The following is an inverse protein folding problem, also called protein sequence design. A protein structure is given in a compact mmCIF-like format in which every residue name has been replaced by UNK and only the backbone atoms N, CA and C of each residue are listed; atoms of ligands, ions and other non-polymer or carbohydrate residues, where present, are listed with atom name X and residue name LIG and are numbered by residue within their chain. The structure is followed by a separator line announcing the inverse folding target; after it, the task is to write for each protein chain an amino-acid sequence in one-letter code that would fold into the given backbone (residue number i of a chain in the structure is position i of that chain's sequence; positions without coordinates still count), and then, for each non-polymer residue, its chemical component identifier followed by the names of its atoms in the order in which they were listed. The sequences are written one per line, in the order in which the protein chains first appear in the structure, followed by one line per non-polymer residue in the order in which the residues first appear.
data_IF_403082369708
#
_entry.id   IF_403082369708
#
_cell.length_a   1.000
_cell.length_b   1.000
_cell.length_c   1.000
_cell.angle_alpha   90.00
_cell.angle_beta   90.00
_cell.angle_gamma   90.00
#
_symmetry.space_group_name_H-M   'P 1'
#
loop_
_entity.id
_entity.type
_entity.pdbx_description
1 polymer ?
#
# COMPACT_ATOMS: atom_id res chain seq x y z
N UNK A 1 28.02 -26.85 5.37
CA UNK A 1 27.32 -24.71 5.61
C UNK A 1 25.87 -25.15 4.71
N UNK A 2 24.88 -24.47 5.43
CA UNK A 2 23.20 -24.43 4.79
C UNK A 2 23.39 -23.35 3.95
N UNK A 3 22.98 -23.69 2.53
CA UNK A 3 22.79 -22.56 1.76
C UNK A 3 21.58 -21.68 1.90
N UNK A 4 20.24 -22.22 2.26
CA UNK A 4 19.05 -21.48 2.27
C UNK A 4 18.97 -20.47 3.32
N UNK A 5 19.84 -20.19 5.20
CA UNK A 5 19.65 -19.73 5.13
C UNK A 5 20.46 -18.20 4.90
N UNK A 6 21.69 -18.43 4.51
CA UNK A 6 22.01 -17.40 3.42
C UNK A 6 21.12 -16.64 2.62
N UNK A 7 20.48 -17.00 1.29
CA UNK A 7 19.47 -16.90 0.31
C UNK A 7 18.37 -16.27 1.22
N UNK A 8 18.19 -16.42 2.33
CA UNK A 8 17.14 -15.77 3.38
C UNK A 8 17.49 -14.87 3.48
N UNK A 9 18.65 -14.53 4.11
CA UNK A 9 19.21 -13.19 4.44
C UNK A 9 19.39 -12.38 3.23
N UNK A 10 19.51 -12.61 2.50
CA UNK A 10 19.66 -11.96 1.30
C UNK A 10 18.36 -11.12 0.72
N UNK A 11 17.35 -11.94 0.63
CA UNK A 11 15.80 -11.72 0.38
C UNK A 11 15.88 -10.74 1.35
N UNK A 12 16.16 -11.19 2.56
CA UNK A 12 15.94 -9.88 3.81
C UNK A 12 16.36 -8.82 3.52
N UNK A 13 17.82 -8.62 3.06
CA UNK A 13 18.53 -7.42 2.85
C UNK A 13 18.01 -6.69 1.74
N UNK A 14 17.92 -7.32 0.64
CA UNK A 14 17.45 -6.71 -0.72
C UNK A 14 15.96 -6.44 -0.88
N UNK A 15 14.72 -7.09 -0.31
CA UNK A 15 13.68 -6.55 0.57
C UNK A 15 13.74 -5.21 1.16
N UNK A 16 14.48 -5.37 2.23
CA UNK A 16 14.52 -4.17 3.15
C UNK A 16 14.94 -2.62 2.74
N UNK A 17 16.24 -2.78 1.78
CA UNK A 17 16.82 -1.62 1.11
C UNK A 17 15.91 -1.50 -0.06
N UNK A 18 15.15 -2.26 -0.75
CA UNK A 18 13.87 -1.74 -1.57
C UNK A 18 12.77 -1.10 -0.78
N UNK A 19 12.63 -1.54 0.44
CA UNK A 19 11.61 -0.59 1.25
C UNK A 19 11.82 0.75 2.13
N UNK A 20 13.16 0.68 1.78
CA UNK A 20 13.84 1.71 2.50
C UNK A 20 13.80 2.57 1.44
N UNK A 21 13.94 2.52 -0.04
CA UNK A 21 14.33 3.52 -1.18
C UNK A 21 12.63 3.49 -1.39
N UNK A 22 11.62 2.65 -1.54
CA UNK A 22 10.27 3.34 -1.68
C UNK A 22 10.01 4.37 -0.36
N UNK A 23 10.68 4.34 0.61
CA UNK A 23 10.16 5.06 2.00
C UNK A 23 10.85 6.30 2.06
N UNK A 24 12.03 6.45 0.82
CA UNK A 24 13.11 7.85 0.63
C UNK A 24 12.60 8.64 -0.02
N UNK A 25 11.69 7.85 -1.54
CA UNK A 25 11.13 8.77 -2.57
C UNK A 25 10.25 10.02 -2.17
N UNK A 26 9.55 9.89 -1.13
CA UNK A 26 9.29 11.01 -1.16
C UNK A 26 7.39 11.42 -1.71
N UNK A 27 7.28 10.09 -2.28
CA UNK A 27 5.67 10.02 -3.29
C UNK A 27 5.32 9.04 -2.20
N UNK A 28 4.95 9.06 -1.23
CA UNK A 28 3.97 8.53 -0.77
C UNK A 28 2.11 8.78 -1.46
N UNK A 29 2.05 7.85 -2.00
CA UNK A 29 0.13 7.40 -2.02
C UNK A 29 0.15 6.42 -1.37
N UNK A 30 -1.05 6.52 -0.29
CA UNK A 30 -1.88 5.56 1.03
C UNK A 30 -1.16 3.80 0.65
N UNK A 31 -2.04 3.81 -0.67
CA UNK A 31 -1.48 3.09 -1.46
C UNK A 31 -0.16 2.43 -1.43
N UNK A 32 1.15 2.69 -1.60
CA UNK A 32 2.61 2.36 -1.78
C UNK A 32 2.68 2.05 -0.44
N UNK A 33 2.33 2.87 1.02
CA UNK A 33 2.68 2.92 2.01
C UNK A 33 2.27 1.43 2.50
N UNK A 34 1.05 1.19 2.25
CA UNK A 34 0.71 -0.46 2.53
C UNK A 34 1.07 -1.39 2.11
N UNK A 35 1.46 -1.32 0.86
CA UNK A 35 1.79 -2.33 0.09
C UNK A 35 3.90 -2.51 0.26
N UNK A 36 4.16 -1.43 0.72
CA UNK A 36 5.90 -1.50 1.43
C UNK A 36 5.44 -2.30 2.82
N UNK A 37 5.09 -1.79 3.27
CA UNK A 37 4.65 -2.78 5.02
C UNK A 37 4.64 -4.22 4.52
N UNK A 38 3.80 -4.79 3.77
CA UNK A 38 3.19 -5.81 3.52
C UNK A 38 4.43 -7.01 2.81
N UNK A 39 5.29 -6.10 2.13
CA UNK A 39 7.01 -6.36 1.97
C UNK A 39 7.62 -6.45 2.91
N UNK A 40 7.80 -5.42 3.84
CA UNK A 40 8.57 -5.54 4.89
C UNK A 40 8.40 -6.94 6.09
N UNK A 41 6.85 -6.98 6.44
CA UNK A 41 6.69 -7.61 6.72
C UNK A 41 6.95 -9.27 6.01
N UNK A 42 6.65 -9.34 5.14
CA UNK A 42 6.72 -10.89 4.16
C UNK A 42 8.35 -11.22 3.86
N UNK A 43 9.66 -10.26 4.54
CA UNK A 43 10.55 -10.33 4.39
C UNK A 43 11.00 -10.69 5.44
N UNK A 44 10.88 -10.15 6.72
CA UNK A 44 10.97 -10.73 7.93
C UNK A 44 10.22 -12.22 8.42
N UNK A 45 9.12 -11.71 8.00
CA UNK A 45 8.76 -13.33 8.55
C UNK A 45 9.40 -14.40 7.71
N UNK A 46 9.85 -14.17 6.19
CA UNK A 46 10.65 -15.07 5.46
C UNK A 46 11.94 -15.57 6.37
N UNK A 47 12.75 -14.94 7.39
CA UNK A 47 14.04 -15.69 8.73
C UNK A 47 13.03 -16.49 9.46
N UNK A 48 11.94 -16.56 9.53
CA UNK A 48 11.19 -17.63 10.48
C UNK A 48 11.45 -18.84 9.73
N UNK A 49 11.34 -19.34 8.06
CA UNK A 49 11.88 -20.22 7.58
C UNK A 49 13.08 -20.73 8.11
N UNK A 50 14.41 -20.00 8.01
CA UNK A 50 15.46 -20.60 8.52
C UNK A 50 15.32 -21.14 10.03
N UNK A 51 14.42 -20.97 10.52
CA UNK A 51 14.68 -21.77 12.21
C UNK A 51 13.43 -22.64 11.72
N UNK A 52 12.34 -22.66 11.08
CA UNK A 52 11.77 -23.86 10.15
C UNK A 52 12.36 -25.22 9.78
N UNK A 53 14.04 -24.83 9.09
CA UNK A 53 14.11 -25.68 8.10
C UNK A 53 15.03 -27.13 9.42
N UNK A 54 15.07 -26.70 10.13
CA UNK A 54 15.76 -27.70 11.52
C UNK A 54 15.18 -28.15 11.91
N UNK A 55 13.55 -28.24 11.88
CA UNK A 55 12.28 -28.75 12.26
C UNK A 55 11.78 -29.78 11.20
N UNK A 56 11.24 -29.35 10.35
CA UNK A 56 10.65 -29.43 8.86
C UNK A 56 11.02 -28.90 7.85
N UNK A 57 11.85 -29.47 6.83
CA UNK A 57 11.71 -28.87 5.79
C UNK A 57 10.56 -28.41 4.85
N UNK A 58 9.68 -29.28 5.05
CA UNK A 58 8.42 -28.56 4.17
C UNK A 58 7.81 -27.86 4.72
N UNK A 59 8.02 -27.69 6.14
CA UNK A 59 7.11 -26.39 6.83
C UNK A 59 7.59 -24.95 5.91
N UNK A 60 9.23 -25.11 6.18
CA UNK A 60 9.95 -24.23 5.83
C UNK A 60 10.06 -23.81 4.40
N UNK A 61 9.54 -24.96 3.21
CA UNK A 61 9.40 -24.45 2.11
C UNK A 61 8.27 -23.78 2.11
N UNK A 62 7.15 -24.10 2.48
CA UNK A 62 5.40 -23.40 2.71
C UNK A 62 5.92 -22.35 3.07
N UNK A 63 6.72 -22.04 4.37
CA UNK A 63 7.07 -20.34 4.31
C UNK A 63 7.68 -19.34 3.67
N UNK A 64 8.50 -19.93 3.07
CA UNK A 64 9.56 -18.97 1.77
C UNK A 64 8.54 -18.78 1.11
N UNK A 65 7.58 -19.64 -0.02
CA UNK A 65 6.55 -19.73 -0.66
C UNK A 65 5.40 -18.18 -0.68
N UNK A 66 5.11 -18.79 0.93
CA UNK A 66 3.94 -17.93 1.63
C UNK A 66 4.20 -16.09 1.16
N UNK A 67 5.88 -16.40 1.95
CA UNK A 67 6.79 -15.17 2.25
C UNK A 67 7.00 -14.53 0.24
N UNK A 68 7.02 -15.63 -0.62
CA UNK A 68 7.70 -15.08 -1.74
C UNK A 68 6.19 -14.49 -2.23
N UNK A 69 4.59 -15.08 -2.20
CA UNK A 69 3.75 -14.29 -2.41
C UNK A 69 3.26 -13.27 -1.97
N UNK A 70 3.81 -13.03 -0.77
CA UNK A 70 3.57 -11.84 0.24
C UNK A 70 4.16 -10.53 -0.42
N UNK A 71 5.38 -10.63 -0.79
CA UNK A 71 6.12 -9.93 -1.26
C UNK A 71 5.97 -9.49 -2.45
N UNK A 72 5.01 -10.13 -3.19
CA UNK A 72 4.61 -9.74 -4.76
C UNK A 72 3.20 -8.59 -4.44
N UNK A 73 2.93 -8.68 -3.07
CA UNK A 73 1.12 -8.22 -2.84
C UNK A 73 2.06 -6.71 -2.58
N UNK A 74 2.89 -6.32 -2.45
CA UNK A 74 3.90 -5.50 -2.24
C UNK A 74 4.21 -4.45 -3.43
N UNK A 75 3.70 -3.38 -3.65
CA UNK A 75 4.38 -2.66 -4.86
C UNK A 75 5.44 -2.58 -5.60
N UNK A 76 5.87 -2.57 -6.78
CA UNK A 76 6.93 -2.41 -7.92
C UNK A 76 7.73 -3.25 -8.45
N UNK A 77 8.59 -2.82 -9.33
CA UNK A 77 10.15 -3.22 -9.65
C UNK A 77 10.93 -3.86 -8.83
N UNK A 78 10.85 -3.14 -7.18
CA UNK A 78 11.78 -3.49 -5.93
C UNK A 78 11.34 -4.95 -5.44
N UNK A 79 10.17 -5.14 -5.46
CA UNK A 79 9.47 -6.43 -4.99
C UNK A 79 10.34 -7.78 -5.83
N UNK A 80 10.54 -7.63 -7.09
CA UNK A 80 10.78 -8.63 -7.76
C UNK A 80 12.03 -9.12 -7.28
N UNK A 81 13.59 -9.00 -6.45
CA UNK A 81 14.74 -9.28 -6.09
C UNK A 81 14.11 -10.57 -5.27
N UNK A 82 13.58 -9.42 -4.26
CA UNK A 82 13.47 -10.20 -2.91
C UNK A 82 12.24 -11.10 -3.24
N UNK A 83 10.88 -11.25 -4.01
CA UNK A 83 10.30 -12.55 -4.61
C UNK A 83 11.31 -13.98 -5.05
N UNK A 84 12.23 -13.48 -5.85
CA UNK A 84 12.82 -14.26 -6.87
C UNK A 84 13.88 -15.27 -5.68
N UNK A 85 14.03 -14.40 -5.06
CA UNK A 85 15.75 -15.07 -3.78
C UNK A 85 14.71 -15.76 -2.60
N UNK A 86 13.57 -15.85 -2.43
CA UNK A 86 12.71 -16.43 -1.72
C UNK A 86 11.94 -18.11 -2.41
N UNK A 87 12.04 -17.43 -3.72
CA UNK A 87 11.95 -18.91 -4.09
C UNK A 87 12.99 -19.53 -4.18
N UNK A 88 14.10 -19.17 -4.69
CA UNK A 88 15.12 -19.71 -4.36
C UNK A 88 15.43 -20.44 -3.42
N UNK A 89 15.40 -19.98 -2.12
CA UNK A 89 15.36 -20.30 -0.77
C UNK A 89 14.64 -21.68 -0.23
N UNK A 90 13.56 -21.29 -1.26
CA UNK A 90 12.67 -22.32 -1.03
C UNK A 90 13.18 -23.65 -2.05
N UNK A 91 13.56 -23.30 -2.92
CA UNK A 91 14.47 -24.89 -3.84
C UNK A 91 15.78 -25.23 -3.35
N UNK A 92 16.09 -24.22 -2.65
CA UNK A 92 17.60 -24.65 -1.71
C UNK A 92 17.23 -25.63 -0.61
N UNK A 93 15.95 -24.59 -0.04
CA UNK A 93 15.58 -25.86 0.84
C UNK A 93 15.00 -27.37 0.57
N UNK A 94 14.75 -27.05 -0.63
CA UNK A 94 13.91 -28.74 -1.04
C UNK A 94 15.53 -29.57 -1.37
N UNK A 95 16.35 -28.78 -2.25
CA UNK A 95 17.80 -29.81 -2.16
C UNK A 95 18.72 -30.60 -1.13
N UNK A 96 18.39 -29.33 0.02
CA UNK A 96 19.28 -29.38 1.02
C UNK A 96 18.27 -30.31 2.27
N UNK A 97 17.26 -30.61 1.62
CA UNK A 97 16.51 -31.52 2.45
C UNK A 97 17.16 -32.69 3.52
N UNK A 98 18.16 -32.91 3.39
CA UNK A 98 19.06 -34.32 4.00
C UNK A 98 19.89 -33.41 5.34
N UNK A 99 20.09 -32.28 4.90
CA UNK A 99 20.53 -31.54 5.60
C UNK A 99 19.79 -30.84 6.86
N UNK A 100 18.16 -31.29 7.09
CA UNK A 100 17.39 -30.62 8.31
C UNK A 100 17.13 -31.78 9.18
N UNK A 101 17.69 -32.97 9.21
CA UNK A 101 17.62 -33.90 10.19
C UNK A 101 16.40 -34.16 10.82
N UNK A 102 15.83 -34.88 10.37
CA UNK A 102 15.45 -36.06 11.03
C UNK A 102 16.41 -37.38 10.33
N UNK A 103 17.43 -38.05 10.81
CA UNK A 103 18.39 -39.15 10.84
C UNK A 103 17.11 -40.11 10.57
N UNK A 104 16.50 -40.48 9.17
CA UNK A 104 15.78 -41.73 9.14
C UNK A 104 16.45 -42.93 8.91
N UNK A 105 16.27 -43.66 9.65
CA UNK A 105 16.54 -45.10 9.55
C UNK A 105 17.55 -46.04 9.03
N UNK A 106 17.35 -45.70 7.54
CA UNK A 106 18.00 -46.45 6.32
C UNK A 106 19.36 -45.66 6.61
N UNK A 107 19.83 -44.96 6.90
CA UNK A 107 21.25 -44.80 6.93
C UNK A 107 22.67 -45.31 8.11
N UNK A 108 21.70 -45.70 9.29
CA UNK A 108 22.36 -46.71 10.00
C UNK A 108 22.93 -47.67 9.23
N UNK A 109 22.18 -48.34 8.60
CA UNK A 109 21.92 -49.72 7.67
C UNK A 109 23.20 -49.79 6.64
N UNK A 110 23.59 -48.84 6.21
CA UNK A 110 24.79 -48.70 4.85
C UNK A 110 26.23 -48.41 5.33
N UNK A 111 26.24 -47.59 6.63
CA UNK A 111 27.15 -47.61 7.56
C UNK A 111 28.03 -49.02 7.33
N UNK A 112 29.05 -49.55 6.79
CA UNK A 112 29.91 -50.72 7.44
C UNK A 112 30.28 -50.55 8.76
N UNK A 113 29.40 -51.30 9.76
CA UNK A 113 29.61 -51.36 10.99
C UNK A 113 30.49 -53.01 11.27
N UNK A 114 31.67 -53.19 11.93
CA UNK A 114 31.93 -54.27 12.40
C UNK A 114 31.47 -54.46 13.88
N UNK A 115 30.54 -55.43 13.77
CA UNK A 115 30.09 -56.00 14.62
C UNK A 115 28.68 -56.74 14.07
N UNK A 116 28.17 -57.25 15.12
CA UNK A 116 26.87 -58.27 15.28
C UNK A 116 25.56 -57.02 14.76
N UNK A 117 25.27 -57.08 13.72
CA UNK A 117 23.47 -56.51 13.32
C UNK A 117 22.53 -56.19 13.84
N UNK A 118 22.28 -57.60 14.89
CA UNK A 118 21.71 -57.93 15.56
C UNK A 118 21.57 -56.58 16.93
N UNK A 119 22.59 -56.61 17.82
CA UNK A 119 22.93 -55.63 18.82
C UNK A 119 22.48 -54.33 18.29
N UNK A 120 23.25 -54.23 17.04
CA UNK A 120 23.16 -52.54 17.04
C UNK A 120 21.34 -52.29 16.03
N UNK A 121 20.87 -53.50 15.70
CA UNK A 121 19.15 -52.62 15.21
C UNK A 121 18.60 -52.13 16.91
N UNK A 122 18.69 -53.22 18.20
CA UNK A 122 18.64 -52.79 18.87
C UNK A 122 19.22 -51.76 19.67
N UNK A 123 20.34 -51.34 19.79
CA UNK A 123 20.57 -49.98 20.40
C UNK A 123 19.92 -48.78 19.71
N UNK A 124 19.72 -49.09 18.16
CA UNK A 124 19.29 -48.52 17.10
C UNK A 124 17.63 -47.85 17.66
N UNK A 125 16.96 -48.85 17.97
CA UNK A 125 15.37 -48.88 18.11
C UNK A 125 15.44 -48.11 19.53
N UNK A 126 16.38 -48.54 20.24
CA UNK A 126 16.54 -47.99 21.56
C UNK A 126 16.66 -46.61 21.85
N UNK A 127 17.41 -45.91 20.80
CA UNK A 127 17.21 -44.17 20.80
C UNK A 127 16.23 -43.73 20.95
N UNK A 128 15.66 -42.59 21.67
CA UNK A 128 14.24 -41.91 21.54
C UNK A 128 15.02 -41.41 20.36
N UNK A 129 13.58 -42.11 19.34
CA UNK A 129 12.94 -40.86 18.25
C UNK A 129 12.20 -40.28 18.97
N UNK A 130 13.24 -38.78 18.57
CA UNK A 130 12.61 -37.82 18.34
C UNK A 130 11.52 -37.52 17.46
N UNK A 131 10.20 -37.86 18.12
CA UNK A 131 8.71 -37.77 17.70
C UNK A 131 8.56 -36.16 17.90
N UNK A 132 9.24 -35.38 16.77
CA UNK A 132 8.64 -34.06 17.08
C UNK A 132 7.41 -34.01 16.83
N UNK A 133 6.67 -33.37 17.11
CA UNK A 133 5.25 -33.83 16.50
C UNK A 133 5.03 -32.11 15.65
N UNK A 134 5.23 -32.61 14.38
CA UNK A 134 5.55 -31.77 13.15
C UNK A 134 3.83 -30.62 13.11
N UNK A 135 3.33 -30.85 13.18
CA UNK A 135 2.06 -30.55 13.10
C UNK A 135 1.92 -28.68 14.21
N UNK A 136 2.40 -29.02 14.68
CA UNK A 136 3.10 -27.62 15.87
C UNK A 136 3.25 -26.38 15.17
N UNK A 137 4.27 -26.70 14.15
CA UNK A 137 5.41 -25.62 13.80
C UNK A 137 4.21 -25.34 12.45
N UNK A 138 3.23 -25.92 12.23
CA UNK A 138 2.13 -25.36 10.91
C UNK A 138 1.51 -24.21 11.37
N UNK A 139 1.46 -23.86 12.29
CA UNK A 139 0.80 -22.33 12.77
C UNK A 139 1.70 -21.79 12.22
N UNK A 140 3.02 -21.46 12.17
CA UNK A 140 4.13 -20.30 11.61
C UNK A 140 3.20 -19.68 10.20
N UNK A 141 3.13 -20.78 8.92
CA UNK A 141 2.60 -20.67 8.12
C UNK A 141 1.52 -20.00 8.20
N UNK A 142 0.65 -20.76 8.81
CA UNK A 142 -1.13 -19.80 9.23
C UNK A 142 -0.74 -18.61 9.51
N UNK A 143 0.23 -18.33 10.62
CA UNK A 143 -0.11 -17.05 11.46
C UNK A 143 0.26 -16.07 9.83
N UNK A 144 1.27 -16.65 9.76
CA UNK A 144 2.29 -15.43 8.56
C UNK A 144 1.04 -15.36 7.24
N UNK A 145 0.25 -16.89 6.69
CA UNK A 145 -0.54 -15.32 6.20
C UNK A 145 -1.96 -14.72 6.61
N UNK A 146 -2.07 -14.75 8.06
CA UNK A 146 -3.11 -13.98 8.40
C UNK A 146 -2.45 -12.42 8.52
N UNK A 147 -1.41 -12.42 9.14
CA UNK A 147 -1.05 -11.52 9.18
C UNK A 147 0.02 -10.36 7.84
N UNK A 148 -0.47 -10.98 6.97
CA UNK A 148 0.27 -10.51 5.53
C UNK A 148 -1.47 -10.04 5.24
N UNK A 149 -2.40 -10.89 5.35
CA UNK A 149 -3.80 -10.48 4.95
C UNK A 149 -4.44 -9.08 5.72
N UNK A 150 -3.86 -9.27 7.10
CA UNK A 150 -4.43 -8.34 7.96
C UNK A 150 -3.97 -6.77 7.51
N UNK A 151 -2.44 -6.92 7.22
CA UNK A 151 -2.19 -5.72 6.60
C UNK A 151 -2.44 -5.16 6.12
N UNK A 152 -2.86 -5.96 4.43
CA UNK A 152 -3.20 -5.59 3.12
C UNK A 152 -3.97 -5.10 3.41
N UNK A 153 -5.31 -5.33 3.90
CA UNK A 153 -6.84 -5.07 4.55
C UNK A 153 -6.85 -3.64 5.07
N UNK A 154 -6.13 -3.62 6.62
CA UNK A 154 -6.27 -2.32 7.01
C UNK A 154 -5.41 -1.45 6.09
N UNK A 155 -4.30 -1.53 5.71
CA UNK A 155 -4.03 -0.61 4.46
C UNK A 155 -5.05 -0.38 3.34
N UNK A 156 -5.77 -0.76 2.99
CA UNK A 156 -6.85 -0.94 1.92
C UNK A 156 -7.53 0.07 2.75
N UNK A 157 -8.44 -0.10 4.21
CA UNK A 157 -9.52 0.69 4.78
C UNK A 157 -8.86 2.07 5.60
N UNK A 158 -7.69 1.95 5.14
CA UNK A 158 -6.99 3.21 6.04
C UNK A 158 -6.84 4.33 4.38
N UNK A 159 -6.69 3.42 3.12
CA UNK A 159 -6.69 4.56 2.45
C UNK A 159 -8.66 4.81 1.60
N UNK A 160 -9.48 4.38 1.86
CA UNK A 160 -10.72 4.41 1.93
C UNK A 160 -10.97 5.58 2.58
N UNK A 161 -11.00 5.51 4.29
CA UNK A 161 -10.80 6.37 5.12
C UNK A 161 -10.37 7.61 4.37
N UNK A 162 -9.14 7.41 4.26
CA UNK A 162 -8.27 8.92 3.79
C UNK A 162 -9.21 9.57 2.64
N UNK A 163 -9.77 8.81 1.68
CA UNK A 163 -10.50 9.37 0.27
C UNK A 163 -11.85 9.94 0.70
N UNK A 164 -12.64 9.17 1.37
CA UNK A 164 -13.83 10.04 1.88
C UNK A 164 -13.28 11.17 3.11
N UNK A 165 -12.71 11.11 3.98
CA UNK A 165 -11.90 12.39 4.58
C UNK A 165 -11.98 13.95 3.60
N UNK A 166 -10.98 13.15 2.60
CA UNK A 166 -10.51 14.04 1.71
C UNK A 166 -12.15 15.23 1.03
N UNK A 167 -13.29 14.17 0.15
CA UNK A 167 -14.25 14.57 0.09
C UNK A 167 -14.85 15.44 0.77
N UNK A 168 -15.05 15.02 2.27
CA UNK A 168 -15.41 15.84 2.94
C UNK A 168 -14.62 16.83 3.72
N UNK A 169 -13.68 17.30 3.33
CA UNK A 169 -12.97 18.45 3.53
C UNK A 169 -13.28 19.66 3.73
N UNK A 170 -13.90 20.06 2.47
CA UNK A 170 -13.82 21.20 1.96
C UNK A 170 -15.47 21.66 2.50
N UNK A 171 -15.39 22.95 2.33
CA UNK A 171 -16.54 23.70 3.09
C UNK A 171 -16.15 25.09 2.22
N UNK A 172 -17.35 25.53 1.51
CA UNK A 172 -17.47 27.47 0.94
C UNK A 172 -18.93 27.80 1.84
N UNK A 173 -18.55 28.64 2.84
CA UNK A 173 -19.43 29.45 3.53
C UNK A 173 -19.00 31.32 2.81
N UNK A 174 -20.45 31.80 3.44
CA UNK A 174 -20.88 33.19 2.99
C UNK A 174 -20.23 33.65 1.57
N UNK A 175 -21.44 32.44 0.59
CA UNK A 175 -21.42 32.64 -0.63
C UNK A 175 -22.05 33.86 -0.82
N UNK A 176 -21.59 35.23 -1.69
CA UNK A 176 -22.48 36.65 -2.15
C UNK A 176 -21.93 36.05 -3.70
N UNK A 177 -22.64 37.20 -4.72
CA UNK A 177 -22.65 37.42 -5.79
C UNK A 177 -22.93 39.06 -6.32
N UNK A 178 -22.42 39.51 -6.89
CA UNK A 178 -22.33 40.88 -7.41
C UNK A 178 -22.51 40.86 -8.74
N UNK A 179 -22.85 39.71 -9.29
CA UNK A 179 -22.60 40.24 -11.26
C UNK A 179 -23.83 41.22 -11.93
N UNK A 180 -23.01 42.18 -12.34
CA UNK A 180 -24.05 43.58 -13.14
C UNK A 180 -23.65 43.49 -14.46
N UNK A 181 -24.62 44.20 -14.85
CA UNK A 181 -24.74 44.35 -16.47
C UNK A 181 -24.43 46.11 -16.70
N UNK A 182 -23.16 45.77 -17.33
CA UNK A 182 -22.70 47.31 -17.52
C UNK A 182 -23.05 47.22 -19.39
N UNK A 183 -22.43 48.28 -19.92
CA UNK A 183 -23.51 48.79 -21.38
C UNK A 183 -22.94 47.72 -22.60
N UNK A 184 -21.74 47.27 -21.99
CA UNK A 184 -20.66 46.15 -22.88
C UNK A 184 -20.41 44.59 -22.73
N UNK A 185 -20.52 44.61 -21.08
CA UNK A 185 -20.17 43.51 -20.60
C UNK A 185 -21.19 43.08 -19.31
N UNK A 186 -20.77 41.77 -18.71
CA UNK A 186 -21.60 41.16 -17.55
C UNK A 186 -19.99 41.52 -16.91
N UNK A 187 -19.91 42.19 -15.78
CA UNK A 187 -19.13 42.39 -14.77
C UNK A 187 -19.54 41.85 -13.05
N UNK A 188 -18.60 41.20 -12.45
CA UNK A 188 -18.89 40.60 -10.87
C UNK A 188 -17.83 39.71 -10.87
N UNK A 189 -18.77 38.91 -9.76
CA UNK A 189 -18.12 37.55 -9.14
C UNK A 189 -19.29 36.35 -8.61
N UNK A 190 -18.54 35.49 -7.59
CA UNK A 190 -18.86 35.12 -6.46
C UNK A 190 -17.81 35.03 -5.62
N UNK A 191 -17.89 35.55 -4.49
CA UNK A 191 -17.36 35.75 -2.90
C UNK A 191 -17.29 34.66 -2.58
N UNK A 192 -16.70 34.21 -1.48
CA UNK A 192 -16.76 33.49 -0.36
C UNK A 192 -15.78 33.14 0.53
N UNK A 193 -16.14 32.20 0.86
CA UNK A 193 -14.74 31.44 2.43
C UNK A 193 -15.11 30.12 2.27
N UNK A 194 -14.16 29.56 1.70
CA UNK A 194 -13.37 28.40 2.15
C UNK A 194 -12.69 28.02 3.38
N UNK A 195 -13.58 26.78 3.85
CA UNK A 195 -12.30 26.07 5.20
C UNK A 195 -12.31 24.97 4.53
N UNK A 196 -11.22 24.58 5.18
CA UNK A 196 -11.04 22.98 5.15
C UNK A 196 -10.48 22.11 6.25
N UNK A 197 -11.07 21.25 6.50
CA UNK A 197 -11.39 20.47 7.68
C UNK A 197 -9.68 19.63 8.07
N UNK A 198 -8.95 19.99 6.73
CA UNK A 198 -7.81 19.05 6.71
C UNK A 198 -6.66 20.13 6.30
N UNK A 199 -4.92 19.22 5.86
CA UNK A 199 -4.12 20.16 5.56
C UNK A 199 -3.89 20.01 3.85
N UNK A 200 -4.06 20.94 2.78
CA UNK A 200 -3.67 19.95 1.81
C UNK A 200 -2.85 21.10 1.34
N UNK A 201 -1.45 20.32 0.32
CA UNK A 201 -0.42 20.73 -0.33
C UNK A 201 -0.58 21.82 -1.24
N UNK A 202 -2.09 21.43 -1.97
CA UNK A 202 -2.46 22.89 -3.32
C UNK A 202 -3.86 22.43 -3.71
N UNK A 203 -4.69 23.07 -3.36
CA UNK A 203 -5.73 22.89 -4.07
C UNK A 203 -6.03 24.08 -5.79
N UNK A 204 -6.90 23.74 -6.20
CA UNK A 204 -7.33 24.82 -7.65
C UNK A 204 -8.58 24.89 -7.55
N UNK A 205 -8.82 25.68 -7.80
CA UNK A 205 -10.85 26.14 -7.73
C UNK A 205 -10.90 26.72 -8.57
N UNK A 206 -12.22 26.72 -9.20
CA UNK A 206 -12.60 26.64 -10.56
C UNK A 206 -14.14 27.05 -10.44
N UNK A 207 -13.98 28.28 -11.64
CA UNK A 207 -16.03 28.64 -11.53
C UNK A 207 -15.95 28.05 -12.75
N UNK A 208 -17.02 27.52 -13.18
CA UNK A 208 -17.70 26.54 -14.37
C UNK A 208 -19.21 27.75 -14.79
N UNK A 209 -19.03 28.92 -15.66
CA UNK A 209 -20.40 29.35 -15.79
C UNK A 209 -21.13 29.28 -17.37
N UNK A 210 -22.28 28.78 -16.57
CA UNK A 210 -23.12 28.28 -17.57
C UNK A 210 -24.54 29.45 -17.96
N UNK A 211 -24.83 29.52 -19.39
CA UNK A 211 -26.08 29.90 -19.98
C UNK A 211 -27.19 29.47 -19.39
N UNK A 212 -28.53 30.14 -19.68
CA UNK A 212 -29.96 29.84 -19.18
C UNK A 212 -30.26 28.26 -20.01
N UNK A 213 -29.48 27.84 -21.46
CA UNK A 213 -29.49 26.43 -21.84
C UNK A 213 -28.76 25.38 -21.51
N UNK A 214 -27.89 25.96 -20.50
CA UNK A 214 -26.55 25.08 -19.62
C UNK A 214 -25.62 24.65 -20.45
N UNK A 215 -25.45 25.81 -21.30
CA UNK A 215 -24.29 25.84 -22.05
C UNK A 215 -22.93 26.36 -21.29
N UNK A 216 -21.62 25.57 -21.30
CA UNK A 216 -20.52 26.68 -20.58
C UNK A 216 -20.58 27.93 -21.50
N UNK A 217 -20.08 28.67 -20.71
CA UNK A 217 -20.08 30.42 -21.50
C UNK A 217 -18.30 31.12 -21.25
N UNK A 218 -18.10 30.14 -19.95
CA UNK A 218 -16.71 30.71 -19.37
C UNK A 218 -16.15 29.80 -18.14
N UNK A 219 -14.81 30.26 -18.44
CA UNK A 219 -14.26 29.27 -17.44
C UNK A 219 -13.46 30.03 -16.50
N UNK A 220 -13.43 30.29 -14.82
CA UNK A 220 -12.48 31.38 -14.69
C UNK A 220 -11.71 30.42 -13.49
N UNK A 221 -10.69 30.50 -13.35
CA UNK A 221 -9.33 29.69 -12.15
C UNK A 221 -9.33 31.00 -11.75
N UNK A 222 -9.74 31.02 -10.01
CA UNK A 222 -9.33 31.26 -8.79
C UNK A 222 -8.05 30.72 -8.50
N UNK A 223 -6.51 31.26 -8.51
CA UNK A 223 -5.77 30.58 -7.82
C UNK A 223 -5.57 29.36 -6.85
N UNK A 224 -4.29 28.84 -7.29
CA UNK A 224 -4.27 27.60 -6.87
C UNK A 224 -3.69 28.16 -5.30
N UNK A 225 -4.10 27.31 -4.24
CA UNK A 225 -4.29 28.10 -2.98
C UNK A 225 -3.39 27.13 -2.56
N UNK A 226 -1.97 27.56 -2.24
CA UNK A 226 -0.91 26.52 -1.79
C UNK A 226 -0.65 26.48 -0.01
N UNK A 227 -0.53 25.06 0.00
CA UNK A 227 0.02 24.80 1.66
C UNK A 227 -1.24 25.28 2.56
N UNK A 228 -2.68 24.51 2.27
CA UNK A 228 -3.91 25.01 2.95
C UNK A 228 -3.43 23.92 4.65
N UNK A 229 -4.26 24.97 5.49
CA UNK A 229 -4.14 24.31 6.94
C UNK A 229 -5.68 23.85 7.31
N UNK A 230 -6.08 22.58 8.45
CA UNK A 230 -6.55 22.13 8.85
C UNK A 230 -7.28 24.02 9.69
N UNK A 231 -8.61 23.96 9.72
CA UNK A 231 -9.52 24.94 10.32
C UNK A 231 -9.13 26.38 9.64
N UNK A 232 -8.10 26.48 8.90
CA UNK A 232 -8.03 28.18 7.84
C UNK A 232 -8.88 28.69 7.37
N UNK A 233 -8.80 29.54 6.86
CA UNK A 233 -10.42 30.52 6.12
C UNK A 233 -9.41 30.82 5.05
N UNK A 234 -10.09 30.83 3.82
CA UNK A 234 -9.45 31.13 2.27
C UNK A 234 -10.66 32.16 2.07
N UNK A 235 -10.21 33.52 1.04
CA UNK A 235 -11.04 34.08 0.40
C UNK A 235 -11.46 33.70 -0.96
N UNK A 236 -12.16 33.44 -1.35
CA UNK A 236 -12.85 33.17 -2.51
C UNK A 236 -13.15 33.92 -3.72
N UNK A 237 -12.37 34.67 -4.79
CA UNK A 237 -12.94 35.76 -5.74
C UNK A 237 -13.00 35.12 -7.27
N UNK A 238 -14.08 34.35 -7.78
CA UNK A 238 -14.47 33.37 -8.53
C UNK A 238 -15.00 35.17 -9.96
N UNK A 239 -14.32 35.87 -10.54
CA UNK A 239 -14.11 36.77 -11.50
C UNK A 239 -15.07 36.27 -12.62
N UNK A 240 -16.07 37.25 -12.64
CA UNK A 240 -17.03 36.90 -14.52
C UNK A 240 -16.82 38.28 -14.79
N UNK A 241 -15.92 38.07 -16.19
CA UNK A 241 -15.82 39.40 -17.06
C UNK A 241 -16.12 39.17 -18.16
N UNK A 242 -17.32 38.97 -19.19
CA UNK A 242 -17.72 38.48 -20.48
C UNK A 242 -18.76 39.22 -21.30
N UNK A 243 -18.76 39.67 -22.43
CA UNK A 243 -19.82 40.61 -23.43
C UNK A 243 -21.31 40.43 -22.29
N UNK A 244 -21.95 41.03 -23.38
CA UNK A 244 -23.71 41.10 -22.54
C UNK A 244 -24.67 39.99 -23.53
N UNK A 245 -23.75 39.30 -24.61
CA UNK A 245 -23.98 38.15 -25.17
C UNK A 245 -23.89 36.71 -24.47
N UNK A 246 -23.11 36.58 -23.37
CA UNK A 246 -22.86 35.57 -22.54
C UNK A 246 -23.31 36.00 -21.23
N UNK A 247 -24.56 35.92 -20.95
CA UNK A 247 -25.42 36.28 -19.71
C UNK A 247 -25.04 34.60 -18.76
N UNK A 248 -24.83 35.16 -18.04
CA UNK A 248 -24.32 33.74 -17.05
C UNK A 248 -25.75 33.91 -16.35
N UNK A 249 -26.21 32.31 -16.13
CA UNK A 249 -27.00 31.98 -15.11
C UNK A 249 -27.33 30.86 -14.23
N UNK A 250 -26.03 30.47 -14.11
CA UNK A 250 -25.75 29.26 -13.18
C UNK A 250 -24.06 29.31 -13.61
N UNK A 251 -23.33 29.64 -12.30
CA UNK A 251 -21.68 28.77 -12.44
C UNK A 251 -21.82 27.97 -10.76
N UNK A 252 -20.92 26.85 -10.99
CA UNK A 252 -20.68 25.82 -10.87
C UNK A 252 -19.47 25.99 -10.08
N UNK A 253 -18.93 26.29 -8.67
CA UNK A 253 -18.27 26.05 -8.17
C UNK A 253 -17.36 24.69 -8.21
N UNK A 254 -15.97 24.53 -8.08
CA UNK A 254 -15.31 23.05 -8.61
C UNK A 254 -13.85 23.15 -7.49
N UNK A 255 -13.89 22.64 -6.59
CA UNK A 255 -12.38 22.28 -5.93
C UNK A 255 -11.86 21.14 -6.47
N UNK A 256 -10.68 21.39 -6.51
CA UNK A 256 -9.73 19.99 -7.51
C UNK A 256 -8.35 19.88 -6.10
N UNK A 257 -7.55 18.61 -6.14
CA UNK A 257 -6.71 18.38 -5.95
C UNK A 257 -5.63 17.91 -7.37
N UNK A 258 -4.99 18.90 -7.62
CA UNK A 258 -4.35 19.22 -9.04
C UNK A 258 -3.45 17.37 -8.86
N UNK A 259 -2.69 17.48 -7.39
CA UNK A 259 -2.14 16.21 -7.53
C UNK A 259 -2.50 14.67 -7.74
N UNK A 260 -3.90 14.85 -7.20
CA UNK A 260 -4.67 13.39 -7.00
C UNK A 260 -5.65 13.73 -8.32
N UNK A 261 -5.70 14.59 -8.98
CA UNK A 261 -6.31 14.62 -9.96
C UNK A 261 -8.18 14.53 -9.08
N UNK A 262 -8.26 14.61 -8.57
CA UNK A 262 -9.84 14.44 -7.44
C UNK A 262 -10.47 15.64 -7.27
N UNK A 263 -12.05 15.66 -7.24
CA UNK A 263 -12.94 16.61 -6.79
C UNK A 263 -13.17 16.52 -5.82
N UNK A 264 -12.93 17.37 -4.90
CA UNK A 264 -13.12 18.28 -3.31
C UNK A 264 -14.25 18.32 -3.09
N UNK A 265 -14.61 19.32 -4.24
CA UNK A 265 -16.16 19.70 -3.77
C UNK A 265 -16.65 20.65 -5.09
N UNK A 266 -17.95 20.68 -5.37
CA UNK A 266 -18.75 20.75 -6.27
C UNK A 266 -20.25 21.81 -5.70
N UNK A 267 -20.40 22.85 -5.90
CA UNK A 267 -21.92 23.59 -5.83
C UNK A 267 -21.85 24.45 -6.77
N UNK A 268 -23.58 24.27 -7.08
CA UNK A 268 -24.06 25.61 -7.87
C UNK A 268 -24.76 26.47 -7.31
N UNK A 269 -24.29 27.70 -8.07
CA UNK A 269 -25.05 28.98 -7.24
C UNK A 269 -26.18 29.57 -8.77
N UNK A 270 -26.80 30.23 -8.72
CA UNK A 270 -28.06 30.12 -9.90
C UNK A 270 -28.22 32.12 -9.52
N UNK A 271 -27.87 32.37 -10.42
CA UNK A 271 -28.46 34.00 -10.83
C UNK A 271 -29.99 34.01 -11.35
N UNK A 272 -30.87 34.78 -10.65
CA UNK A 272 -31.76 35.39 -10.43
C UNK A 272 -31.85 36.79 -12.07
#
# INVERSE_FOLDING_TARGET
MKFNPIIALMACLFGLVGVFFTFSSSVFTSDMLSGTLVTALSVILALAGIFLFDKDYKIAIVQYVICAFGSLVGMGLYVIIPFILLLIAAVVCFFEKEKSENYTENNVLDAHFFGDESEIRERYNNFPKNTTNSTVYWIVPLVSIILLLSVGVMGSITLENDMESKLDAIEITQLSTDIKRNYTNYTGGVQGVLTSQRDFQNIQVKGKWYNANGTLINESIDNNISSIKKDQKYQLNLQYNQPTTNKPKKVEIEVYDPNESLLLYSKNITFN
#
